data_IF_228708500765
#
_entry.id   IF_228708500765
#
_cell.length_a   1.000
_cell.length_b   1.000
_cell.length_c   1.000
_cell.angle_alpha   90.00
_cell.angle_beta   90.00
_cell.angle_gamma   90.00
#
_symmetry.space_group_name_H-M   'P 1'
#
loop_
_entity.id
_entity.type
_entity.pdbx_description
1 polymer ?
#
# COMPACT_ATOMS: atom_id res chain seq x y z
N UNK A 1 29.82 48.56 44.59
CA UNK A 1 29.83 47.16 45.25
C UNK A 1 28.36 46.81 45.38
N UNK A 2 27.80 45.64 45.18
CA UNK A 2 26.84 44.68 44.78
C UNK A 2 26.64 44.31 46.69
N UNK A 3 25.39 44.56 47.61
CA UNK A 3 25.49 43.70 48.54
C UNK A 3 25.15 42.20 48.63
N UNK A 4 26.13 41.39 49.20
CA UNK A 4 25.79 40.48 49.19
C UNK A 4 24.58 39.53 48.79
N UNK A 5 23.53 40.09 49.61
CA UNK A 5 22.01 39.84 49.42
C UNK A 5 21.22 39.18 47.86
N UNK A 6 22.24 40.25 47.16
CA UNK A 6 21.25 40.79 45.86
C UNK A 6 21.86 39.56 44.84
N UNK A 7 23.34 38.89 45.46
CA UNK A 7 24.11 38.07 44.64
C UNK A 7 23.35 36.62 44.68
N UNK A 8 23.15 36.02 45.80
CA UNK A 8 22.53 35.38 46.59
C UNK A 8 21.16 34.91 45.95
N UNK A 9 20.42 35.79 45.80
CA UNK A 9 19.22 36.16 45.11
C UNK A 9 19.17 35.15 43.90
N UNK A 10 20.39 36.25 43.30
CA UNK A 10 20.61 36.23 41.83
C UNK A 10 20.84 34.84 41.67
N UNK A 11 21.89 33.91 42.53
CA UNK A 11 22.33 32.93 41.95
C UNK A 11 21.05 31.77 42.19
N UNK A 12 20.39 32.00 43.27
CA UNK A 12 19.28 31.13 43.52
C UNK A 12 17.96 31.28 42.66
N UNK A 13 18.25 32.41 41.57
CA UNK A 13 16.99 32.53 40.56
C UNK A 13 17.86 31.80 39.10
N UNK A 14 18.84 31.91 39.11
CA UNK A 14 19.68 31.22 38.14
C UNK A 14 19.78 29.54 38.36
N UNK A 15 20.04 29.24 39.77
CA UNK A 15 19.38 27.82 39.85
C UNK A 15 18.45 27.14 39.59
N UNK A 16 17.08 27.97 39.90
CA UNK A 16 16.09 27.57 39.79
C UNK A 16 15.69 27.68 38.22
N UNK A 17 15.99 28.02 37.61
CA UNK A 17 15.69 28.07 36.21
C UNK A 17 16.53 26.77 35.39
N UNK A 18 17.78 26.85 35.67
CA UNK A 18 18.49 25.52 35.47
C UNK A 18 17.88 24.20 35.55
N UNK A 19 16.95 24.05 37.11
CA UNK A 19 16.64 22.92 36.83
C UNK A 19 14.97 22.80 36.46
N UNK A 20 14.35 23.84 36.19
CA UNK A 20 13.29 23.70 35.28
C UNK A 20 13.59 23.30 33.95
N UNK A 21 14.44 23.77 33.10
CA UNK A 21 15.29 23.53 32.16
C UNK A 21 15.04 21.56 31.62
N UNK A 22 15.96 20.99 33.28
CA UNK A 22 16.42 19.81 33.20
C UNK A 22 15.43 18.83 33.44
N UNK A 23 14.47 19.10 33.79
CA UNK A 23 12.86 18.94 34.11
C UNK A 23 12.27 18.51 32.99
N UNK A 24 12.33 18.68 31.65
CA UNK A 24 11.58 18.13 30.53
C UNK A 24 12.32 17.20 29.51
N UNK A 25 12.21 16.09 29.92
CA UNK A 25 12.42 15.02 28.75
C UNK A 25 11.20 14.76 28.00
N UNK A 26 11.27 15.66 27.25
CA UNK A 26 10.33 15.52 26.43
C UNK A 26 10.25 14.33 25.07
N UNK A 27 10.63 13.03 25.49
CA UNK A 27 10.51 12.18 24.32
C UNK A 27 9.10 12.10 24.02
N UNK A 28 9.52 12.85 22.94
CA UNK A 28 8.38 12.88 21.67
C UNK A 28 8.51 11.08 21.12
N UNK A 29 7.97 10.15 22.28
CA UNK A 29 7.89 9.16 21.20
C UNK A 29 7.15 8.61 19.98
N UNK A 30 7.71 8.42 19.09
CA UNK A 30 7.11 8.93 17.27
C UNK A 30 5.96 7.36 17.65
N UNK A 31 4.17 8.32 18.21
CA UNK A 31 3.64 7.20 17.87
C UNK A 31 3.55 5.90 16.64
N UNK A 32 3.44 4.98 16.90
CA UNK A 32 2.97 4.30 15.87
C UNK A 32 1.98 4.67 14.94
N UNK A 33 1.81 4.30 13.76
CA UNK A 33 0.86 5.26 12.92
C UNK A 33 -0.46 4.13 13.15
N UNK A 34 -1.62 5.12 13.28
CA UNK A 34 -2.82 4.52 13.83
C UNK A 34 -3.11 3.59 12.84
N UNK A 35 -3.45 2.33 12.90
CA UNK A 35 -3.98 1.52 11.55
C UNK A 35 -5.82 1.75 12.05
N UNK A 36 -6.25 1.95 11.11
CA UNK A 36 -8.02 2.15 11.58
C UNK A 36 -8.08 1.18 10.40
N UNK A 37 -7.71 0.32 9.56
CA UNK A 37 -8.19 -0.98 9.48
C UNK A 37 -8.30 -2.24 10.00
N UNK A 38 -9.39 -3.18 9.28
CA UNK A 38 -9.56 -4.12 9.97
C UNK A 38 -8.39 -5.31 10.22
N UNK A 39 -8.95 -6.53 10.63
CA UNK A 39 -8.27 -7.49 10.99
C UNK A 39 -7.91 -8.88 9.52
N UNK A 40 -8.53 -7.95 8.03
CA UNK A 40 -8.10 -8.63 6.78
C UNK A 40 -6.94 -8.03 6.08
N UNK A 41 -5.95 -7.69 6.88
CA UNK A 41 -5.01 -6.77 6.24
C UNK A 41 -3.71 -7.56 5.49
N UNK A 42 -3.42 -7.76 4.55
CA UNK A 42 -2.29 -8.42 3.86
C UNK A 42 -0.88 -7.17 4.02
N UNK A 43 0.09 -7.57 4.31
CA UNK A 43 0.82 -6.84 4.21
C UNK A 43 1.84 -6.23 3.08
N UNK A 44 1.77 -5.23 2.80
CA UNK A 44 2.54 -5.45 1.40
C UNK A 44 3.63 -6.39 0.65
N UNK A 45 4.55 -6.56 1.22
CA UNK A 45 5.15 -7.47 0.45
C UNK A 45 4.38 -8.68 0.32
N UNK A 46 3.40 -9.27 0.94
CA UNK A 46 2.61 -10.30 0.48
C UNK A 46 2.55 -10.21 -1.53
N UNK A 47 2.77 -8.68 -1.40
CA UNK A 47 2.11 -8.67 -2.94
C UNK A 47 3.84 -8.74 -4.26
N UNK A 48 4.75 -8.62 -3.35
CA UNK A 48 6.33 -8.78 -4.10
C UNK A 48 6.74 -10.26 -4.81
N UNK A 49 7.22 -10.22 -6.31
CA UNK A 49 7.50 -11.08 -6.74
C UNK A 49 6.57 -11.25 -7.83
N UNK A 50 6.42 -12.97 -8.70
CA UNK A 50 5.83 -13.19 -9.92
C UNK A 50 5.11 -14.19 -9.77
N UNK A 51 3.51 -13.66 -9.81
CA UNK A 51 2.19 -14.51 -9.12
C UNK A 51 1.88 -15.16 -10.21
N UNK A 52 1.08 -16.40 -10.15
CA UNK A 52 0.53 -17.08 -11.38
C UNK A 52 -1.29 -16.80 -11.06
N UNK A 53 -1.82 -16.41 -12.05
CA UNK A 53 -3.10 -15.83 -12.09
C UNK A 53 -4.19 -16.75 -13.41
N UNK A 54 -4.78 -17.23 -13.00
CA UNK A 54 -5.77 -17.92 -13.87
C UNK A 54 -7.54 -17.71 -13.30
N UNK A 55 -8.41 -17.18 -13.91
CA UNK A 55 -9.76 -17.12 -14.33
C UNK A 55 -10.50 -18.27 -14.28
N UNK A 56 -10.99 -18.89 -13.54
CA UNK A 56 -12.54 -19.90 -14.04
C UNK A 56 -13.63 -19.10 -13.24
N UNK A 57 -14.29 -20.14 -14.81
CA UNK A 57 -16.13 -19.52 -14.23
C UNK A 57 -17.22 -20.59 -13.19
N UNK A 58 -17.33 -19.99 -12.54
CA UNK A 58 -18.03 -20.91 -11.21
C UNK A 58 -19.21 -20.79 -11.82
N UNK A 59 -20.17 -20.23 -12.44
CA UNK A 59 -21.34 -19.93 -12.22
C UNK A 59 -21.19 -18.93 -13.65
N UNK A 60 -22.94 -19.29 -14.46
CA UNK A 60 -23.29 -18.69 -15.50
C UNK A 60 -24.68 -18.55 -15.02
N UNK A 61 -25.25 -17.35 -16.14
CA UNK A 61 -26.76 -16.87 -16.38
C UNK A 61 -27.09 -17.96 -17.32
N UNK A 62 -28.28 -18.40 -17.34
CA UNK A 62 -28.95 -19.31 -18.52
C UNK A 62 -29.13 -18.72 -19.79
N UNK A 63 -29.03 -17.40 -20.05
CA UNK A 63 -29.49 -17.08 -20.94
C UNK A 63 -28.19 -16.60 -22.17
N UNK A 64 -27.18 -16.74 -21.28
CA UNK A 64 -25.71 -16.46 -21.88
C UNK A 64 -24.96 -17.71 -22.62
N UNK A 65 -24.69 -17.51 -23.95
CA UNK A 65 -24.23 -18.39 -24.76
C UNK A 65 -22.85 -18.41 -25.21
N UNK A 66 -21.53 -17.59 -24.51
CA UNK A 66 -19.99 -17.52 -24.76
C UNK A 66 -19.25 -18.00 -23.90
N UNK A 67 -20.09 -18.22 -22.50
CA UNK A 67 -19.18 -19.27 -21.14
C UNK A 67 -20.14 -20.25 -20.49
N UNK A 68 -19.60 -21.36 -20.01
CA UNK A 68 -19.95 -21.90 -19.56
C UNK A 68 -19.33 -22.70 -17.94
N UNK A 69 -19.54 -23.20 -16.99
CA UNK A 69 -19.31 -23.29 -15.99
C UNK A 69 -17.80 -23.87 -16.35
N UNK A 70 -17.07 -23.75 -15.38
CA UNK A 70 -15.89 -24.69 -15.24
C UNK A 70 -14.93 -24.03 -17.14
N UNK A 71 -15.07 -22.92 -17.77
CA UNK A 71 -14.85 -22.32 -18.59
C UNK A 71 -13.68 -21.55 -18.31
N UNK A 72 -12.11 -21.39 -18.27
CA UNK A 72 -11.29 -21.07 -17.91
C UNK A 72 -10.22 -19.83 -19.11
N UNK A 73 -9.51 -19.11 -18.35
CA UNK A 73 -8.46 -18.52 -19.33
C UNK A 73 -7.43 -18.95 -19.18
N UNK A 74 -6.22 -18.40 -20.41
CA UNK A 74 -4.73 -18.75 -20.10
C UNK A 74 -4.46 -18.55 -19.02
N UNK A 75 -3.29 -19.57 -17.99
CA UNK A 75 -2.93 -19.42 -17.28
C UNK A 75 -1.53 -17.86 -17.61
N UNK A 76 -1.42 -17.20 -16.60
CA UNK A 76 -0.67 -15.60 -16.84
C UNK A 76 0.38 -15.20 -16.14
N UNK A 77 1.58 -14.72 -15.82
CA UNK A 77 2.26 -14.49 -15.10
C UNK A 77 2.46 -13.27 -14.83
N UNK A 78 2.00 -12.84 -13.41
CA UNK A 78 1.91 -11.43 -13.75
C UNK A 78 2.58 -10.55 -11.87
N UNK A 79 2.61 -9.60 -11.63
CA UNK A 79 2.88 -8.61 -11.02
C UNK A 79 2.50 -7.70 -10.62
N UNK A 80 2.10 -7.21 -9.23
CA UNK A 80 1.40 -5.93 -8.83
C UNK A 80 2.12 -4.90 -8.71
N UNK A 81 1.61 -4.31 -8.77
CA UNK A 81 1.68 -2.21 -8.42
C UNK A 81 0.31 -1.80 -7.66
N UNK A 82 1.44 -1.53 -6.65
CA UNK A 82 0.17 -1.05 -5.16
C UNK A 82 0.73 0.75 -5.94
N UNK A 83 -0.41 1.30 -6.11
CA UNK A 83 -0.86 2.82 -5.74
C UNK A 83 -1.50 3.27 -4.18
N UNK A 84 -1.62 4.80 -4.50
CA UNK A 84 -2.44 5.11 -2.98
C UNK A 84 -3.68 4.56 -2.85
N UNK A 85 -4.32 5.01 -4.33
CA UNK A 85 -5.74 4.49 -4.51
C UNK A 85 -6.39 3.16 -5.40
N UNK A 86 -5.08 2.48 -5.87
CA UNK A 86 -5.04 1.59 -6.97
C UNK A 86 -4.25 0.01 -6.22
N UNK A 87 -5.11 -1.14 -6.64
CA UNK A 87 -3.95 -2.20 -6.82
C UNK A 87 -4.10 -2.74 -8.46
N UNK A 88 -3.13 -2.31 -8.83
CA UNK A 88 -3.37 -2.98 -10.53
C UNK A 88 -2.70 -3.92 -10.91
N UNK A 89 -2.68 -5.06 -11.46
CA UNK A 89 -2.42 -6.24 -12.21
C UNK A 89 -1.60 -6.20 -13.16
N UNK A 90 -0.70 -6.15 -13.66
CA UNK A 90 0.36 -6.47 -14.90
C UNK A 90 1.00 -7.73 -15.56
N UNK A 91 0.95 -7.78 -16.27
CA UNK A 91 1.34 -9.15 -17.00
C UNK A 91 2.67 -8.67 -17.03
N UNK A 92 3.74 -9.66 -16.57
CA UNK A 92 5.26 -9.40 -16.30
C UNK A 92 6.34 -10.01 -17.36
N UNK A 93 5.28 -9.96 -18.26
CA UNK A 93 5.91 -10.75 -19.56
C UNK A 93 5.32 -9.54 -20.99
N UNK A 94 6.59 -9.00 -22.17
CA UNK A 94 5.63 -7.66 -22.61
C UNK A 94 5.02 -8.66 -23.80
N UNK A 95 4.17 -8.23 -24.28
CA UNK A 95 3.00 -8.37 -25.55
C UNK A 95 4.15 -8.49 -26.72
N UNK A 96 3.65 -9.56 -27.71
CA UNK A 96 4.24 -9.55 -28.84
C UNK A 96 3.05 -9.50 -30.16
N UNK A 97 3.12 -8.49 -30.58
CA UNK A 97 2.27 -8.51 -32.22
C UNK A 97 1.74 -9.63 -32.32
N UNK A 98 0.77 -10.17 -32.59
CA UNK A 98 0.26 -11.13 -33.65
C UNK A 98 0.56 -12.50 -33.03
N UNK A 99 1.25 -12.23 -31.64
CA UNK A 99 0.80 -13.95 -30.60
C UNK A 99 0.00 -14.45 -30.07
N UNK A 100 -0.79 -13.33 -29.89
CA UNK A 100 -2.26 -13.60 -29.23
C UNK A 100 -3.09 -12.91 -29.80
N UNK A 101 -4.26 -13.50 -29.99
CA UNK A 101 -5.46 -13.26 -30.72
C UNK A 101 -6.57 -12.14 -30.29
N UNK A 102 -6.28 -11.96 -29.23
CA UNK A 102 -7.18 -10.90 -28.42
C UNK A 102 -6.58 -10.22 -27.29
N UNK A 103 -6.29 -8.55 -27.10
CA UNK A 103 -5.79 -8.04 -25.99
C UNK A 103 -5.20 -6.54 -26.49
N UNK A 104 -5.07 -6.05 -25.87
CA UNK A 104 -4.72 -4.32 -25.35
C UNK A 104 -3.53 -3.59 -27.19
N UNK A 105 -3.26 -4.83 -27.51
CA UNK A 105 -2.40 -4.67 -29.19
C UNK A 105 -3.23 -5.24 -30.21
N UNK A 106 -3.94 -6.44 -29.74
CA UNK A 106 -4.34 -7.28 -30.95
C UNK A 106 -5.50 -6.41 -31.62
N UNK A 107 -6.35 -6.83 -33.02
CA UNK A 107 -7.37 -6.38 -34.39
C UNK A 107 -8.87 -6.51 -33.18
N UNK A 108 -9.03 -6.86 -31.97
CA UNK A 108 -10.40 -6.93 -30.99
C UNK A 108 -10.54 -5.60 -30.13
N UNK A 109 -11.47 -5.24 -30.94
CA UNK A 109 -12.37 -4.04 -30.58
C UNK A 109 -13.37 -4.26 -28.99
N UNK A 110 -12.35 -5.49 -28.34
CA UNK A 110 -13.32 -5.29 -26.88
C UNK A 110 -12.93 -4.80 -25.90
N UNK A 111 -13.61 -3.78 -25.38
CA UNK A 111 -13.65 -2.35 -24.30
C UNK A 111 -13.21 -3.12 -22.93
N UNK A 112 -13.42 -4.49 -23.14
CA UNK A 112 -13.51 -5.28 -21.65
C UNK A 112 -11.94 -6.42 -21.15
N UNK A 113 -10.56 -5.44 -21.56
CA UNK A 113 -9.70 -6.16 -20.82
C UNK A 113 -10.02 -6.18 -19.32
N UNK A 114 -9.69 -7.32 -19.10
CA UNK A 114 -10.28 -7.59 -17.54
C UNK A 114 -9.10 -6.73 -16.93
N UNK A 115 -9.53 -5.55 -15.94
CA UNK A 115 -8.95 -4.68 -15.32
C UNK A 115 -9.72 -5.89 -13.59
N UNK A 116 -8.52 -6.51 -13.24
CA UNK A 116 -9.30 -6.91 -11.52
C UNK A 116 -8.99 -5.96 -11.21
N UNK A 117 -9.87 -4.69 -10.65
CA UNK A 117 -10.49 -4.45 -9.61
C UNK A 117 -10.60 -4.71 -8.50
#
# INVERSE_FOLDING_TARGET
MPSERSVMHALRFVFALTLIAAAVPGCAETQPPIQRVGNEVLEKSAFEGEWYYLQTVIDTPYHIGWATVGDQSLLERIEWEIQEHYLIVRRSYEFVSGSEGTGIAGTASEPHAPIAM
#
